data_IF_572480734323
#
_entry.id   IF_572480734323
#
_cell.length_a   1.000
_cell.length_b   1.000
_cell.length_c   1.000
_cell.angle_alpha   90.00
_cell.angle_beta   90.00
_cell.angle_gamma   90.00
#
_symmetry.space_group_name_H-M   'P 1'
#
loop_
_entity.id
_entity.type
_entity.pdbx_description
1 polymer ?
#
# COMPACT_ATOMS: atom_id res chain seq x y z
N UNK A 1 7.38 -6.39 7.33
CA UNK A 1 7.17 -7.21 9.35
C UNK A 1 6.52 -6.49 10.16
N UNK A 2 6.63 -4.58 10.38
CA UNK A 2 5.85 -4.15 11.06
C UNK A 2 4.57 -4.36 11.12
N UNK A 3 3.78 -4.37 9.81
CA UNK A 3 2.63 -4.62 9.71
C UNK A 3 1.58 -5.85 10.57
N UNK A 4 2.43 -7.37 10.53
CA UNK A 4 2.22 -8.54 11.13
C UNK A 4 2.45 -8.31 12.75
N UNK A 5 3.10 -7.46 12.76
CA UNK A 5 3.13 -7.19 14.41
C UNK A 5 1.84 -6.78 15.22
N UNK A 6 1.48 -5.75 14.22
CA UNK A 6 0.77 -4.79 14.65
C UNK A 6 -0.39 -5.26 14.35
N UNK A 7 -0.92 -6.19 13.52
CA UNK A 7 -2.04 -7.06 13.44
C UNK A 7 -2.11 -8.20 14.34
N UNK A 8 -0.78 -8.80 14.67
CA UNK A 8 -0.83 -9.93 15.25
C UNK A 8 -1.32 -8.99 17.06
N UNK A 9 -0.94 -7.80 17.51
CA UNK A 9 -0.88 -7.06 18.39
C UNK A 9 -2.51 -6.82 18.56
N UNK A 10 -2.78 -6.43 17.75
CA UNK A 10 -4.53 -6.05 17.68
C UNK A 10 -5.32 -7.25 18.16
N UNK A 11 -5.18 -8.09 17.04
CA UNK A 11 -5.98 -9.53 17.26
C UNK A 11 -5.80 -10.35 19.07
N UNK A 12 -4.68 -10.61 19.34
CA UNK A 12 -4.18 -10.75 20.59
C UNK A 12 -4.99 -9.77 22.13
N UNK A 13 -4.97 -8.89 21.80
CA UNK A 13 -6.09 -8.23 22.24
C UNK A 13 -7.18 -8.28 22.34
N UNK A 14 -8.15 -8.55 21.06
CA UNK A 14 -9.32 -8.72 20.84
C UNK A 14 -9.06 -9.82 21.65
N UNK A 15 -8.75 -10.99 21.36
CA UNK A 15 -8.88 -12.41 21.60
C UNK A 15 -8.56 -12.79 23.65
N UNK A 16 -7.59 -11.72 23.97
CA UNK A 16 -7.92 -11.24 25.41
C UNK A 16 -9.21 -11.01 26.00
N UNK A 17 -9.68 -9.85 25.32
CA UNK A 17 -11.08 -9.31 26.08
C UNK A 17 -11.87 -10.76 25.60
N UNK A 18 -11.64 -11.42 25.35
CA UNK A 18 -12.95 -12.81 25.19
C UNK A 18 -12.52 -13.60 25.53
N UNK A 19 -11.40 -14.15 26.54
CA UNK A 19 -11.05 -15.18 26.54
C UNK A 19 -11.16 -15.05 28.01
N UNK A 20 -12.39 -16.43 29.00
CA UNK A 20 -12.24 -16.18 30.27
C UNK A 20 -11.67 -16.89 31.06
N UNK A 21 -10.46 -17.79 30.46
CA UNK A 21 -9.65 -18.55 31.34
C UNK A 21 -8.60 -17.33 31.48
N UNK A 22 -7.96 -16.94 32.11
CA UNK A 22 -6.48 -16.14 32.90
C UNK A 22 -5.02 -17.16 32.65
N UNK A 23 -4.99 -18.33 32.35
CA UNK A 23 -4.03 -18.81 32.22
C UNK A 23 -3.68 -18.62 30.67
N UNK A 24 -4.92 -18.93 29.82
CA UNK A 24 -4.65 -18.01 28.34
C UNK A 24 -4.14 -16.72 28.14
N UNK A 25 -4.70 -15.88 29.07
CA UNK A 25 -5.08 -14.09 28.48
C UNK A 25 -3.25 -13.74 29.48
N UNK A 26 -3.09 -14.94 30.48
CA UNK A 26 -1.52 -14.62 30.90
C UNK A 26 -0.80 -15.21 29.59
N UNK A 27 -0.68 -15.92 28.73
CA UNK A 27 0.00 -16.70 28.03
C UNK A 27 0.34 -15.31 26.45
N UNK A 28 -1.16 -14.89 26.14
CA UNK A 28 -1.05 -13.92 25.19
C UNK A 28 -0.31 -12.55 25.36
N UNK A 29 -0.86 -12.27 26.73
CA UNK A 29 0.08 -11.39 27.74
C UNK A 29 1.97 -11.04 27.40
N UNK A 30 2.05 -11.94 27.78
CA UNK A 30 3.17 -12.90 27.72
C UNK A 30 4.43 -12.85 26.37
N UNK A 31 3.36 -13.07 24.99
CA UNK A 31 3.82 -13.22 23.76
C UNK A 31 3.97 -12.06 23.12
N UNK A 32 2.94 -11.13 23.29
CA UNK A 32 2.42 -9.91 22.91
C UNK A 32 3.35 -8.59 23.56
N UNK A 33 3.96 -8.57 24.16
CA UNK A 33 5.32 -7.43 25.00
C UNK A 33 6.27 -8.00 23.94
N UNK A 34 6.21 -9.06 23.66
CA UNK A 34 7.53 -9.58 22.61
C UNK A 34 7.11 -8.96 21.57
N UNK A 35 6.22 -9.28 20.71
CA UNK A 35 5.85 -8.69 19.84
C UNK A 35 5.79 -6.65 19.79
N UNK A 36 5.35 -6.11 21.01
CA UNK A 36 5.97 -4.71 20.99
C UNK A 36 7.45 -4.41 20.97
N UNK A 37 8.24 -5.65 21.46
CA UNK A 37 9.77 -4.92 20.75
C UNK A 37 9.77 -5.22 19.71
N UNK A 38 9.59 -6.17 18.77
CA UNK A 38 9.91 -6.74 17.81
C UNK A 38 9.33 -5.55 16.95
N UNK A 39 8.02 -4.76 17.06
CA UNK A 39 7.61 -3.28 16.37
C UNK A 39 8.46 -2.17 16.34
N UNK A 40 8.78 -2.25 17.66
CA UNK A 40 9.67 -1.13 18.18
C UNK A 40 11.15 -1.36 17.62
N UNK A 41 11.66 -2.41 17.48
CA UNK A 41 12.95 -2.56 16.75
C UNK A 41 12.98 -2.61 15.05
N UNK A 42 12.02 -2.83 14.70
CA UNK A 42 11.84 -2.80 13.18
C UNK A 42 11.94 -1.33 12.86
N UNK A 43 10.73 -0.56 13.65
CA UNK A 43 10.64 0.77 13.10
C UNK A 43 12.07 1.74 13.26
N UNK A 44 12.82 1.39 14.51
CA UNK A 44 14.00 1.70 14.81
C UNK A 44 15.33 1.66 13.89
N UNK A 45 14.94 0.32 13.01
CA UNK A 45 16.14 0.13 11.77
C UNK A 45 15.69 0.79 10.23
N UNK A 46 14.64 1.63 10.34
CA UNK A 46 14.54 2.48 9.30
C UNK A 46 15.68 3.95 9.49
N UNK A 47 16.21 4.37 8.32
CA UNK A 47 17.00 5.39 8.56
C UNK A 47 16.48 6.30 9.06
N UNK A 48 17.03 7.40 9.75
CA UNK A 48 16.52 8.66 10.36
C UNK A 48 16.40 9.83 9.81
N UNK A 49 16.94 9.60 8.58
CA UNK A 49 16.94 10.97 7.24
C UNK A 49 16.15 10.94 6.12
N UNK A 50 15.48 9.42 6.25
CA UNK A 50 14.30 9.36 5.62
C UNK A 50 12.76 10.31 5.40
N UNK A 51 12.79 10.70 4.56
CA UNK A 51 11.30 11.79 4.62
C UNK A 51 9.99 10.85 4.80
N UNK A 52 9.13 11.19 5.02
CA UNK A 52 7.69 10.24 5.08
C UNK A 52 7.53 10.11 3.65
N UNK A 53 7.71 11.04 2.32
CA UNK A 53 6.87 10.57 1.04
C UNK A 53 8.35 9.04 1.01
N UNK A 54 9.74 8.94 1.20
CA UNK A 54 10.77 7.96 0.86
C UNK A 54 10.58 6.92 1.64
N UNK A 55 9.80 7.36 2.61
CA UNK A 55 9.34 5.73 3.49
C UNK A 55 8.25 5.17 2.69
N UNK A 56 7.20 6.03 2.22
CA UNK A 56 5.93 5.61 1.94
C UNK A 56 6.66 5.18 0.32
N UNK A 57 7.28 5.51 -0.40
CA UNK A 57 7.33 4.86 -1.89
C UNK A 57 8.37 3.43 -1.55
N UNK A 58 8.65 3.11 -0.34
CA UNK A 58 9.16 2.04 0.25
C UNK A 58 8.22 0.74 0.18
N UNK A 59 7.44 1.52 1.40
CA UNK A 59 6.12 0.66 1.36
C UNK A 59 5.12 0.32 0.34
N UNK A 60 5.10 0.80 -0.76
CA UNK A 60 4.26 0.90 -2.44
C UNK A 60 5.04 -0.17 -2.98
N UNK A 61 6.59 -0.05 -2.67
CA UNK A 61 7.55 -0.65 -3.43
C UNK A 61 7.56 -2.03 -3.17
N UNK A 62 7.37 -2.42 -1.92
CA UNK A 62 7.36 -3.78 -1.04
C UNK A 62 5.60 -4.36 -1.54
N UNK A 63 4.54 -3.38 -1.50
CA UNK A 63 3.27 -3.66 -1.79
C UNK A 63 3.09 -4.49 -3.04
N UNK A 64 3.91 -3.29 -3.87
CA UNK A 64 3.16 -4.01 -5.63
C UNK A 64 4.36 -5.45 -5.62
N UNK A 65 5.42 -5.68 -5.22
CA UNK A 65 6.32 -6.73 -5.39
C UNK A 65 6.27 -7.87 -5.00
N UNK A 66 5.35 -7.38 -3.29
CA UNK A 66 5.20 -8.83 -2.65
C UNK A 66 3.56 -9.80 -3.16
N UNK A 67 2.51 -8.32 -3.56
CA UNK A 67 1.37 -8.90 -3.85
C UNK A 67 1.52 -9.55 -5.32
N UNK A 68 1.83 -8.88 -6.67
CA UNK A 68 2.47 -9.49 -7.63
C UNK A 68 3.37 -10.83 -7.41
N UNK A 69 4.22 -11.28 -6.46
CA UNK A 69 4.94 -12.57 -6.59
C UNK A 69 3.90 -13.70 -5.18
N UNK A 70 3.17 -12.71 -4.52
CA UNK A 70 1.65 -13.65 -3.71
C UNK A 70 1.06 -14.37 -4.94
N UNK A 71 0.63 -13.33 -5.82
CA UNK A 71 -0.47 -13.62 -7.07
C UNK A 71 -0.06 -15.12 -7.74
N UNK A 72 1.40 -14.73 -8.38
CA UNK A 72 1.96 -15.70 -9.21
C UNK A 72 1.87 -17.45 -7.73
N UNK A 73 2.36 -16.86 -7.33
CA UNK A 73 2.53 -18.33 -6.25
C UNK A 73 1.07 -19.04 -5.63
N UNK A 74 0.04 -18.35 -5.64
CA UNK A 74 -1.16 -18.67 -5.10
C UNK A 74 -2.02 -19.82 -5.61
N UNK A 75 -3.00 -21.08 -5.28
CA UNK A 75 -3.03 -22.11 -5.72
C UNK A 75 -4.57 -21.77 -5.59
N UNK A 76 -4.86 -21.19 -5.22
CA UNK A 76 -6.88 -20.56 -4.82
C UNK A 76 -6.86 -19.69 -6.05
N UNK A 77 -7.24 -20.26 -7.02
CA UNK A 77 -7.85 -19.04 -8.55
C UNK A 77 -8.46 -17.91 -8.25
N UNK A 78 -9.88 -18.09 -6.60
CA UNK A 78 -10.18 -17.22 -6.83
C UNK A 78 -9.45 -16.04 -5.77
N UNK A 79 -8.55 -16.58 -4.78
CA UNK A 79 -7.84 -15.58 -4.16
C UNK A 79 -6.54 -14.64 -4.91
N UNK A 80 -6.18 -15.77 -5.64
CA UNK A 80 -5.21 -15.15 -7.03
C UNK A 80 -5.75 -14.26 -7.66
N UNK A 81 -7.03 -13.94 -8.06
CA UNK A 81 -7.41 -13.10 -8.61
C UNK A 81 -8.42 -11.51 -7.83
N UNK A 82 -8.52 -11.80 -6.33
CA UNK A 82 -8.50 -11.22 -5.12
C UNK A 82 -6.53 -10.00 -5.35
N UNK A 83 -6.06 -10.82 -5.24
CA UNK A 83 -4.63 -10.25 -5.36
C UNK A 83 -4.20 -9.28 -6.25
N UNK A 84 -4.38 -9.91 -7.71
CA UNK A 84 -4.49 -9.63 -8.75
C UNK A 84 -5.21 -7.85 -8.89
N UNK A 85 -6.38 -7.98 -7.98
CA UNK A 85 -7.01 -6.38 -8.15
C UNK A 85 -6.49 -5.74 -7.27
N UNK A 86 -6.21 -6.14 -6.08
CA UNK A 86 -5.42 -5.29 -5.06
C UNK A 86 -4.04 -4.52 -5.88
N UNK A 87 -2.98 -5.16 -6.49
CA UNK A 87 -2.16 -4.91 -7.49
C UNK A 87 -2.27 -3.71 -8.16
N UNK A 88 -3.36 -4.02 -8.61
CA UNK A 88 -3.83 -2.45 -9.74
C UNK A 88 -3.37 -1.28 -8.85
N UNK A 89 -4.13 -1.27 -7.54
CA UNK A 89 -4.36 -0.13 -6.96
C UNK A 89 -3.25 -0.03 -6.03
N UNK A 90 -2.21 -0.87 -5.58
CA UNK A 90 -1.42 -0.46 -4.89
C UNK A 90 -0.01 -0.04 -5.93
N UNK A 91 -0.26 -0.19 -7.57
CA UNK A 91 0.70 0.18 -8.59
C UNK A 91 -0.08 1.43 -8.96
N UNK A 92 -1.20 1.66 -8.85
CA UNK A 92 -1.49 3.49 -8.58
C UNK A 92 -1.14 4.20 -7.46
N UNK A 93 -0.78 3.50 -6.73
CA UNK A 93 -0.41 4.33 -5.13
C UNK A 93 1.19 4.81 -5.31
N UNK A 94 1.85 3.53 -6.03
CA UNK A 94 3.13 3.65 -6.21
C UNK A 94 3.78 4.62 -6.89
N UNK A 95 2.80 4.52 -8.31
CA UNK A 95 3.05 5.93 -9.19
C UNK A 95 2.66 7.13 -8.62
N UNK A 96 1.57 7.36 -7.82
CA UNK A 96 1.00 8.60 -7.66
C UNK A 96 2.09 9.34 -6.73
N UNK A 97 2.34 8.38 -5.11
CA UNK A 97 3.71 8.87 -4.50
C UNK A 97 4.69 8.98 -5.13
N UNK A 98 5.41 8.62 -5.84
CA UNK A 98 6.46 9.12 -6.88
C UNK A 98 6.44 9.78 -7.95
N UNK A 99 5.24 10.50 -8.36
CA UNK A 99 5.02 11.49 -8.98
C UNK A 99 5.43 12.64 -7.77
N UNK A 100 4.47 12.59 -6.66
CA UNK A 100 4.94 13.49 -5.48
C UNK A 100 5.87 13.80 -4.64
N UNK A 101 7.05 12.75 -4.60
CA UNK A 101 8.11 12.72 -4.41
C UNK A 101 8.82 13.83 -5.39
N UNK A 102 9.17 13.39 -6.46
CA UNK A 102 9.27 14.40 -7.72
C UNK A 102 9.08 15.88 -7.38
N UNK A 103 7.88 15.78 -7.09
CA UNK A 103 7.06 17.58 -7.14
C UNK A 103 7.26 18.18 -6.30
N UNK A 104 7.54 17.26 -4.78
CA UNK A 104 7.97 17.96 -3.75
C UNK A 104 9.19 18.36 -3.16
N UNK A 105 10.10 17.01 -3.46
CA UNK A 105 11.38 16.79 -2.67
C UNK A 105 12.43 16.91 -3.80
N UNK A 106 11.99 17.13 -5.63
CA UNK A 106 12.82 17.56 -6.62
C UNK A 106 14.08 16.25 -6.92
N UNK A 107 13.40 15.40 -5.94
CA UNK A 107 14.44 13.99 -5.88
C UNK A 107 13.80 13.20 -7.22
N UNK A 108 14.71 12.11 -7.55
CA UNK A 108 14.25 11.30 -8.61
C UNK A 108 13.48 9.89 -8.20
N UNK A 109 12.59 9.31 -8.07
CA UNK A 109 12.08 8.16 -7.15
C UNK A 109 12.54 6.81 -8.17
N UNK A 110 13.43 6.45 -8.95
CA UNK A 110 14.37 5.77 -9.12
C UNK A 110 15.64 5.57 -8.44
N UNK A 111 16.13 6.59 -7.94
CA UNK A 111 17.13 6.18 -6.60
C UNK A 111 16.59 5.63 -5.62
N UNK A 112 15.34 5.43 -5.19
CA UNK A 112 15.12 4.13 -3.82
C UNK A 112 14.49 3.29 -4.56
N UNK A 113 13.08 3.36 -5.74
CA UNK A 113 12.61 1.98 -6.87
C UNK A 113 13.95 1.40 -7.27
N UNK A 114 14.96 1.99 -7.48
CA UNK A 114 16.03 1.07 -7.82
C UNK A 114 15.72 0.06 -9.64
N UNK A 115 14.66 0.87 -10.20
CA UNK A 115 14.31 0.16 -11.40
C UNK A 115 13.76 -1.19 -11.43
N UNK A 116 13.56 -1.45 -9.79
CA UNK A 116 13.06 -3.07 -9.59
C UNK A 116 11.16 -3.14 -10.28
N UNK A 117 10.77 -1.67 -10.13
CA UNK A 117 9.55 -1.80 -10.77
C UNK A 117 9.38 -0.93 -11.98
N UNK A 118 9.44 -0.77 -12.80
CA UNK A 118 9.31 0.64 -14.10
C UNK A 118 8.10 0.98 -13.40
N UNK A 119 8.34 2.68 -13.06
CA UNK A 119 7.18 3.81 -12.94
C UNK A 119 6.82 3.58 -13.93
N UNK A 120 5.80 3.23 -14.53
CA UNK A 120 4.62 3.72 -15.52
C UNK A 120 3.32 3.97 -15.29
N UNK A 121 2.64 5.35 -16.25
CA UNK A 121 1.52 6.09 -16.06
C UNK A 121 0.69 4.42 -15.80
N UNK A 122 0.09 4.71 -14.61
CA UNK A 122 -1.06 3.44 -13.48
C UNK A 122 -2.58 3.95 -14.05
N UNK A 123 -3.20 3.08 -13.93
CA UNK A 123 -4.53 3.21 -13.69
C UNK A 123 -5.29 3.78 -12.73
N UNK A 124 -5.77 4.87 -12.41
CA UNK A 124 -6.25 5.50 -11.43
C UNK A 124 -7.28 4.36 -10.73
N UNK A 125 -7.04 4.50 -9.66
CA UNK A 125 -7.93 4.00 -8.59
C UNK A 125 -9.17 4.57 -8.33
N UNK A 126 -9.66 5.75 -8.45
CA UNK A 126 -11.09 6.21 -8.68
C UNK A 126 -11.97 5.27 -9.24
N UNK A 127 -11.73 4.25 -10.28
CA UNK A 127 -12.57 3.63 -10.87
C UNK A 127 -12.87 2.39 -10.33
N UNK A 128 -12.14 2.06 -8.91
CA UNK A 128 -12.11 0.95 -8.11
C UNK A 128 -12.40 1.67 -6.82
N UNK A 129 -12.42 2.79 -6.58
CA UNK A 129 -12.79 3.58 -5.00
C UNK A 129 -13.88 3.04 -4.84
N UNK A 130 -14.36 2.34 -3.92
CA UNK A 130 -15.60 2.74 -2.89
C UNK A 130 -15.86 1.89 -1.68
N UNK A 131 -17.14 2.33 -1.08
CA UNK A 131 -17.27 1.74 0.59
C UNK A 131 -16.72 0.26 0.63
N UNK A 132 -16.29 0.30 2.03
CA UNK A 132 -15.14 -1.02 2.48
C UNK A 132 -16.40 -2.05 2.55
N UNK A 133 -17.60 -1.90 2.72
CA UNK A 133 -19.32 -2.83 3.02
C UNK A 133 -18.86 -3.58 1.37
N UNK A 134 -18.36 -2.96 -0.13
CA UNK A 134 -18.91 -3.64 -1.11
C UNK A 134 -17.09 -4.44 -1.60
N UNK A 135 -16.28 -4.14 -0.95
CA UNK A 135 -15.14 -5.41 -0.92
C UNK A 135 -15.08 -6.14 0.09
N UNK A 136 -16.37 -6.77 0.50
CA UNK A 136 -16.28 -8.35 1.02
C UNK A 136 -15.70 -8.76 -0.15
N UNK A 137 -15.16 -10.24 0.24
CA UNK A 137 -15.38 -11.15 -1.06
C UNK A 137 -15.67 -12.61 -0.08
N UNK A 138 -15.40 -13.56 -1.22
CA UNK A 138 -15.92 -15.32 -0.45
C UNK A 138 -14.75 -15.80 0.14
N UNK A 139 -15.53 -16.01 1.58
CA UNK A 139 -14.44 -16.65 2.30
C UNK A 139 -13.99 -17.87 1.65
N UNK A 140 -12.65 -18.97 2.28
CA UNK A 140 -11.97 -19.83 1.63
C UNK A 140 -12.77 -20.72 2.81
N UNK A 141 -12.33 -21.94 2.82
CA UNK A 141 -12.88 -22.86 3.61
C UNK A 141 -11.77 -23.68 4.69
N UNK A 142 -11.94 -23.14 5.26
CA UNK A 142 -10.46 -23.49 6.37
C UNK A 142 -10.12 -25.10 6.67
N UNK A 143 -10.77 -25.62 6.44
CA UNK A 143 -10.57 -27.16 6.18
C UNK A 143 -9.84 -27.81 4.85
N UNK A 144 -10.42 -27.34 3.96
CA UNK A 144 -9.39 -27.52 2.31
C UNK A 144 -8.41 -25.91 2.03
N UNK A 145 -8.59 -25.44 2.57
CA UNK A 145 -7.51 -23.88 1.78
C UNK A 145 -6.08 -24.19 2.29
N UNK A 146 -5.37 -24.45 1.67
CA UNK A 146 -4.18 -25.04 1.91
C UNK A 146 -3.13 -24.05 2.55
N UNK A 147 -2.00 -24.56 3.34
CA UNK A 147 -1.14 -23.12 4.30
C UNK A 147 -1.23 -22.21 3.57
N UNK A 148 -0.15 -22.53 2.42
CA UNK A 148 -0.13 -21.15 1.82
C UNK A 148 -0.84 -20.03 1.47
N UNK A 149 -2.29 -20.31 0.90
CA UNK A 149 -3.60 -19.61 0.84
C UNK A 149 -3.48 -18.78 1.84
N UNK A 150 -3.41 -19.55 3.61
CA UNK A 150 -3.97 -19.07 4.69
C UNK A 150 -2.85 -17.90 4.82
N UNK A 151 -1.42 -18.31 4.90
CA UNK A 151 -0.27 -17.48 4.89
C UNK A 151 -0.08 -16.10 3.88
N UNK A 152 -0.30 -16.68 2.73
CA UNK A 152 -0.70 -15.57 1.63
C UNK A 152 -1.91 -14.37 2.37
N UNK A 153 -2.94 -14.52 2.15
CA UNK A 153 -4.24 -13.87 2.72
C UNK A 153 -3.24 -12.97 4.27
N UNK A 154 -2.54 -14.11 4.97
CA UNK A 154 -2.67 -13.16 6.36
C UNK A 154 -1.26 -12.22 5.81
N UNK A 155 -0.54 -12.52 5.27
CA UNK A 155 0.82 -11.31 5.16
C UNK A 155 0.13 -10.24 4.27
N UNK A 156 -0.98 -10.04 3.24
CA UNK A 156 -1.64 -9.38 2.48
C UNK A 156 -2.35 -8.37 3.68
N UNK A 157 -3.04 -8.80 4.88
CA UNK A 157 -3.89 -7.98 5.36
C UNK A 157 -2.85 -7.02 6.46
N UNK A 158 -1.80 -8.24 6.47
CA UNK A 158 -1.40 -7.25 7.86
C UNK A 158 -0.41 -6.10 6.93
N UNK A 159 0.19 -6.26 5.52
CA UNK A 159 1.01 -5.01 4.74
C UNK A 159 -0.34 -4.38 4.41
N UNK A 160 -1.25 -4.29 3.88
CA UNK A 160 -2.29 -3.11 4.14
C UNK A 160 -2.56 -2.31 5.56
N UNK A 161 -2.66 -3.39 6.53
CA UNK A 161 -2.74 -2.55 7.46
C UNK A 161 -1.85 -1.27 7.78
N UNK A 162 -0.36 -2.35 7.87
CA UNK A 162 0.55 -1.55 8.06
C UNK A 162 0.70 0.17 7.44
N UNK A 163 -0.10 0.26 5.55
CA UNK A 163 0.19 0.79 5.07
C UNK A 163 -0.97 2.20 5.42
N UNK A 164 -1.98 1.68 5.52
CA UNK A 164 -3.63 2.34 6.42
C UNK A 164 -2.92 3.18 7.57
N UNK A 165 -2.19 2.86 8.60
CA UNK A 165 -2.22 3.41 9.57
C UNK A 165 -0.90 4.48 9.44
N UNK A 166 0.42 4.04 8.62
CA UNK A 166 1.38 4.81 8.46
C UNK A 166 0.59 6.10 7.68
N UNK A 167 0.05 6.32 6.61
CA UNK A 167 -0.69 7.42 5.48
C UNK A 167 -1.62 7.97 6.67
N UNK A 168 -2.44 7.63 7.59
CA UNK A 168 -3.48 7.98 8.72
C UNK A 168 -2.55 9.07 9.37
N UNK A 169 -1.09 8.27 9.75
CA UNK A 169 -0.22 8.89 11.01
C UNK A 169 0.67 9.65 10.21
N UNK A 170 1.31 9.96 9.20
CA UNK A 170 2.28 10.52 8.72
C UNK A 170 1.69 11.51 7.50
N UNK A 171 0.76 11.43 6.88
CA UNK A 171 -0.10 11.93 5.54
C UNK A 171 -0.18 13.36 5.80
N UNK A 172 -0.22 14.38 7.31
CA UNK A 172 -0.23 15.40 8.10
C UNK A 172 1.10 16.13 7.66
N UNK A 173 2.10 14.99 7.83
CA UNK A 173 3.28 16.18 8.05
C UNK A 173 3.43 17.29 6.51
N UNK A 174 3.06 16.79 5.36
CA UNK A 174 3.09 17.86 4.59
C UNK A 174 2.50 19.39 4.86
N UNK A 175 2.91 20.32 4.29
CA UNK A 175 2.23 21.77 4.27
C UNK A 175 1.62 21.43 2.70
N UNK A 176 1.54 20.81 2.01
CA UNK A 176 0.27 20.43 0.66
C UNK A 176 -0.95 20.00 0.70
N UNK A 177 -1.92 20.59 0.79
CA UNK A 177 -3.00 20.32 1.22
C UNK A 177 -3.63 19.10 -0.02
N UNK A 178 -3.02 19.13 -1.30
CA UNK A 178 -3.61 18.27 -2.12
C UNK A 178 -2.80 16.93 -1.76
N UNK A 179 -1.53 16.66 -1.27
CA UNK A 179 -1.02 15.87 -1.36
C UNK A 179 -1.23 14.96 0.60
N UNK A 180 -1.68 16.20 1.11
CA UNK A 180 -2.66 15.48 2.00
C UNK A 180 -3.84 14.99 1.86
N UNK A 181 -4.76 15.14 0.68
CA UNK A 181 -5.73 14.66 0.59
C UNK A 181 -5.43 13.45 0.31
N UNK A 182 -4.18 13.20 -1.29
CA UNK A 182 -3.91 12.25 -1.71
C UNK A 182 -3.82 10.84 -0.78
N UNK A 183 -2.93 11.38 0.80
CA UNK A 183 -2.89 10.27 1.50
C UNK A 183 -3.72 10.20 2.48
N UNK A 184 -5.05 10.65 2.68
CA UNK A 184 -6.28 10.70 3.00
C UNK A 184 -6.88 9.95 2.18
N UNK A 185 -7.05 9.90 0.92
CA UNK A 185 -7.53 8.74 0.21
C UNK A 185 -7.12 7.90 -0.35
N UNK A 186 -5.60 7.50 -0.43
CA UNK A 186 -5.07 6.15 -0.61
C UNK A 186 -5.07 5.40 0.91
N UNK A 187 -5.34 6.16 2.17
CA UNK A 187 -5.41 5.96 3.40
C UNK A 187 -6.88 5.00 3.60
N UNK A 188 -7.79 5.21 2.83
CA UNK A 188 -9.28 4.35 2.58
C UNK A 188 -9.21 3.68 1.89
N UNK A 189 -8.60 3.47 0.45
CA UNK A 189 -8.29 2.33 -0.06
C UNK A 189 -7.41 1.49 0.52
N UNK A 190 -6.37 1.98 1.37
CA UNK A 190 -5.75 0.30 2.09
C UNK A 190 -6.90 0.07 2.98
N UNK A 191 -7.54 0.57 4.10
CA UNK A 191 -8.94 0.11 4.66
C UNK A 191 -9.69 -0.80 3.58
N UNK A 192 -9.93 -0.60 2.35
CA UNK A 192 -10.69 -0.94 1.58
C UNK A 192 -9.75 -2.50 1.40
N UNK A 193 -8.53 -2.50 1.23
CA UNK A 193 -7.35 -3.82 1.10
C UNK A 193 -7.85 -4.91 2.28
N UNK A 194 -7.98 -3.94 3.45
CA UNK A 194 -7.54 -4.98 4.46
C UNK A 194 -8.99 -5.28 5.01
N UNK A 195 -10.30 -4.67 4.44
CA UNK A 195 -11.11 -5.15 4.45
C UNK A 195 -11.56 -6.53 3.34
N UNK A 196 -10.97 -6.18 2.20
CA UNK A 196 -10.92 -7.29 1.03
C UNK A 196 -10.18 -8.44 1.34
N UNK A 197 -9.09 -8.50 1.97
CA UNK A 197 -8.39 -9.29 2.71
C UNK A 197 -9.04 -10.26 3.31
N UNK A 198 -9.15 -9.84 4.56
CA UNK A 198 -9.85 -10.09 5.78
C UNK A 198 -10.71 -11.25 5.64
N UNK A 199 -11.61 -10.58 4.67
CA UNK A 199 -12.92 -11.18 4.48
C UNK A 199 -13.23 -12.47 3.42
N UNK A 200 -11.13 -12.73 3.45
CA UNK A 200 -11.12 -13.85 2.25
C UNK A 200 -10.76 -15.14 2.98
N UNK A 201 -10.83 -14.79 4.83
CA UNK A 201 -10.33 -15.90 6.09
C UNK A 201 -11.78 -16.15 6.49
N UNK A 202 -11.83 -17.61 6.97
CA UNK A 202 -12.99 -18.55 6.66
C UNK A 202 -13.81 -17.64 8.40
N UNK A 203 -14.70 -17.29 8.89
CA UNK A 203 -15.41 -16.48 9.57
C UNK A 203 -15.62 -17.55 10.63
N UNK A 204 -15.10 -18.51 10.36
CA UNK A 204 -15.96 -19.88 11.25
C UNK A 204 -14.51 -20.78 12.04
N UNK A 205 -13.54 -19.88 12.06
CA UNK A 205 -12.23 -20.47 12.40
C UNK A 205 -12.54 -19.73 14.34
N UNK A 206 -12.10 -20.70 14.79
CA UNK A 206 -12.05 -20.47 16.27
C UNK A 206 -10.68 -19.62 16.62
N UNK A 207 -10.76 -18.91 18.37
CA UNK A 207 -9.97 -17.98 18.07
C UNK A 207 -8.62 -18.53 18.58
N UNK A 208 -8.50 -19.67 18.66
CA UNK A 208 -7.06 -20.79 19.06
C UNK A 208 -6.76 -21.08 17.40
N UNK A 209 -7.59 -21.25 16.41
CA UNK A 209 -7.07 -22.12 15.00
C UNK A 209 -6.80 -20.18 14.91
N UNK A 210 -6.89 -19.46 15.06
CA UNK A 210 -6.92 -17.56 14.47
C UNK A 210 -5.25 -17.40 14.80
N UNK A 211 -4.79 -17.88 16.24
CA UNK A 211 -3.85 -17.53 17.07
C UNK A 211 -2.78 -18.47 16.70
N UNK A 212 -3.30 -20.04 15.77
CA UNK A 212 -2.31 -20.94 15.42
C UNK A 212 -1.72 -19.80 14.14
N UNK A 213 -2.37 -19.73 13.14
CA UNK A 213 -2.53 -18.90 11.77
C UNK A 213 -1.70 -17.96 11.91
N UNK A 214 -1.86 -17.24 12.93
CA UNK A 214 -0.71 -15.75 12.92
C UNK A 214 0.78 -15.90 13.42
N UNK A 215 0.61 -16.72 14.62
CA UNK A 215 2.42 -17.00 14.72
C UNK A 215 2.70 -17.70 13.62
N UNK A 216 2.37 -18.73 13.29
CA UNK A 216 2.78 -19.29 11.94
C UNK A 216 3.13 -18.74 10.91
N UNK A 217 2.28 -17.72 10.61
CA UNK A 217 2.45 -16.70 9.68
C UNK A 217 3.76 -16.07 10.15
N UNK A 218 3.97 -15.65 11.19
CA UNK A 218 5.11 -14.77 11.73
C UNK A 218 6.21 -15.03 11.31
N UNK A 219 6.66 -16.34 12.10
CA UNK A 219 7.17 -17.31 11.41
C UNK A 219 7.90 -17.58 10.39
N UNK A 220 6.96 -17.88 9.01
CA UNK A 220 6.93 -17.73 7.57
C UNK A 220 7.63 -16.33 7.30
N UNK A 221 7.17 -15.18 7.43
CA UNK A 221 7.41 -14.28 7.40
C UNK A 221 8.98 -13.43 7.59
N UNK A 222 9.41 -14.43 9.53
CA UNK A 222 10.81 -13.87 9.70
C UNK A 222 11.55 -14.51 8.66
N UNK A 223 11.03 -15.79 8.34
CA UNK A 223 11.99 -17.10 7.64
C UNK A 223 12.46 -16.23 6.03
N UNK A 224 11.24 -16.03 5.30
CA UNK A 224 11.47 -14.96 4.07
C UNK A 224 12.38 -14.24 4.44
N UNK A 225 12.12 -13.01 5.17
CA UNK A 225 13.07 -12.01 5.71
C UNK A 225 14.79 -12.68 5.43
N UNK A 226 15.15 -13.67 6.43
CA UNK A 226 16.11 -13.99 6.95
C UNK A 226 16.84 -14.73 5.61
N UNK A 227 15.98 -15.10 4.75
CA UNK A 227 16.70 -15.75 3.69
C UNK A 227 17.16 -14.41 2.95
N UNK A 228 15.96 -13.65 2.42
CA UNK A 228 16.32 -12.61 1.18
C UNK A 228 17.23 -11.36 1.93
N UNK A 229 17.42 -11.65 2.95
CA UNK A 229 18.51 -10.38 3.59
C UNK A 229 19.84 -10.55 3.50
N UNK A 230 20.37 -9.61 2.82
CA UNK A 230 22.17 -9.67 2.31
C UNK A 230 22.65 -8.83 3.33
N UNK A 231 22.26 -8.33 4.40
CA UNK A 231 23.31 -7.35 5.46
C UNK A 231 22.88 -8.56 6.30
N UNK A 232 23.88 -8.82 7.04
CA UNK A 232 24.70 -9.99 8.36
C UNK A 232 24.14 -9.58 9.50
N UNK A 233 23.72 -8.49 9.50
CA UNK A 233 23.60 -7.88 10.85
C UNK A 233 21.65 -7.73 11.29
N UNK A 234 21.30 -7.27 9.39
CA UNK A 234 19.99 -7.41 9.64
C UNK A 234 19.27 -8.90 9.80
N UNK A 235 19.98 -9.71 8.96
CA UNK A 235 19.97 -10.92 9.12
C UNK A 235 19.40 -11.70 10.16
N UNK A 236 20.72 -11.28 11.23
CA UNK A 236 20.65 -12.09 12.71
C UNK A 236 19.60 -11.50 13.30
N UNK A 237 19.03 -10.32 13.30
CA UNK A 237 17.61 -10.05 13.71
C UNK A 237 16.66 -10.54 13.14
N UNK A 238 16.32 -10.80 11.89
CA UNK A 238 15.14 -11.48 11.38
C UNK A 238 15.43 -13.02 12.18
N UNK A 239 16.74 -13.53 12.29
CA UNK A 239 16.71 -14.91 12.75
C UNK A 239 16.07 -14.84 13.85
N UNK A 240 16.60 -13.79 15.12
CA UNK A 240 16.45 -13.74 16.51
C UNK A 240 15.14 -13.49 16.32
N UNK A 241 14.41 -12.97 15.86
CA UNK A 241 13.00 -12.66 15.69
C UNK A 241 11.98 -13.78 15.01
N UNK A 242 12.47 -14.49 14.56
CA UNK A 242 11.78 -15.55 13.97
C UNK A 242 11.87 -17.23 15.13
N UNK A 243 13.23 -17.11 15.33
CA UNK A 243 13.34 -17.98 17.02
C UNK A 243 12.13 -17.88 17.95
N UNK A 244 11.76 -16.32 18.35
CA UNK A 244 11.14 -15.92 19.77
C UNK A 244 9.48 -16.15 18.79
N UNK A 245 9.51 -16.21 17.05
CA UNK A 245 8.09 -16.92 16.92
C UNK A 245 7.86 -18.37 16.82
N UNK A 246 8.75 -18.97 16.98
CA UNK A 246 8.69 -20.45 16.69
C UNK A 246 8.46 -20.87 18.63
N UNK A 247 9.02 -19.99 19.49
CA UNK A 247 8.42 -20.26 20.53
C UNK A 247 6.80 -19.74 20.92
N UNK A 248 6.30 -18.69 20.23
CA UNK A 248 5.37 -18.17 20.25
C UNK A 248 4.13 -18.96 19.72
N UNK A 249 4.40 -19.54 18.96
CA UNK A 249 4.00 -21.16 17.85
C UNK A 249 3.77 -22.37 18.48
N UNK A 250 4.46 -22.46 19.59
CA UNK A 250 4.53 -23.40 20.28
C UNK A 250 3.25 -23.65 21.10
N UNK A 251 3.51 -22.09 21.88
CA UNK A 251 2.56 -21.69 22.93
C UNK A 251 0.89 -21.77 22.31
N UNK A 252 0.90 -21.34 21.03
CA UNK A 252 -0.64 -21.55 20.26
C UNK A 252 -0.58 -23.15 20.17
N UNK A 253 0.22 -23.70 19.58
CA UNK A 253 0.20 -25.18 19.25
C UNK A 253 -0.50 -25.77 20.54
N UNK A 254 0.32 -25.62 21.92
CA UNK A 254 -0.03 -26.02 22.99
C UNK A 254 -1.53 -25.81 23.19
N UNK A 255 -2.17 -24.16 23.08
CA UNK A 255 -3.53 -24.44 23.55
C UNK A 255 -4.28 -24.64 22.24
N UNK A 256 -3.99 -24.65 21.13
CA UNK A 256 -4.36 -25.60 19.98
C UNK A 256 -4.72 -26.97 20.47
N UNK A 257 -4.12 -27.87 20.85
CA UNK A 257 -4.34 -28.70 21.72
C UNK A 257 -4.91 -29.39 22.80
N UNK A 258 -4.85 -28.32 23.51
CA UNK A 258 -5.57 -28.23 25.17
C UNK A 258 -7.19 -28.29 24.85
N UNK A 259 -7.58 -27.23 23.87
CA UNK A 259 -8.87 -26.15 23.58
C UNK A 259 -9.61 -26.88 23.11
N UNK A 260 -8.97 -27.21 21.52
CA UNK A 260 -9.61 -27.76 20.31
C UNK A 260 -9.39 -29.53 19.85
N UNK A 261 -8.68 -30.09 21.19
CA UNK A 261 -8.29 -31.33 21.16
C UNK A 261 -8.19 -31.67 19.46
N UNK A 262 -7.30 -30.77 18.67
CA UNK A 262 -6.76 -31.08 16.79
C UNK A 262 -5.65 -31.39 16.93
N UNK A 263 -4.98 -31.77 15.90
CA UNK A 263 -3.52 -31.54 15.59
C UNK A 263 -3.04 -30.05 15.06
N UNK A 264 -2.30 -29.13 15.29
CA UNK A 264 -2.38 -28.49 14.29
C UNK A 264 -1.56 -28.07 13.21
N UNK A 265 -1.30 -29.55 12.68
CA UNK A 265 -0.89 -29.69 11.30
C UNK A 265 -2.39 -29.52 10.60
N UNK A 266 -3.10 -29.82 11.05
CA UNK A 266 -4.86 -29.99 10.50
C UNK A 266 -4.56 -28.27 9.92
N UNK A 267 -4.10 -27.32 10.54
CA UNK A 267 -4.05 -26.04 10.21
C UNK A 267 -3.26 -25.53 9.56
N UNK A 268 -1.94 -25.66 9.82
CA UNK A 268 -0.60 -24.94 8.94
C UNK A 268 0.16 -25.90 8.48
N UNK A 269 -0.70 -27.18 8.36
CA UNK A 269 0.62 -28.34 7.49
C UNK A 269 1.24 -28.49 8.62
N UNK A 270 2.65 -28.88 7.79
CA UNK A 270 3.96 -29.66 8.62
C UNK A 270 5.34 -29.02 7.77
N UNK A 271 4.95 -28.20 7.32
CA UNK A 271 6.33 -27.70 6.66
C UNK A 271 5.75 -25.59 6.44
N UNK A 272 7.19 -24.79 6.76
CA UNK A 272 6.87 -23.80 6.36
C UNK A 272 6.56 -23.92 4.64
N UNK A 273 5.72 -22.76 4.35
CA UNK A 273 5.65 -22.14 3.18
C UNK A 273 6.77 -21.77 2.20
N UNK A 274 6.29 -22.06 1.30
CA UNK A 274 7.57 -21.19 0.25
C UNK A 274 7.69 -20.03 0.17
N UNK A 275 9.55 -19.83 0.30
CA UNK A 275 9.91 -18.12 0.38
C UNK A 275 9.43 -17.20 -0.21
N UNK A 276 8.88 -16.05 -0.12
CA UNK A 276 8.78 -14.99 -0.84
C UNK A 276 10.51 -14.52 -1.37
N UNK A 277 10.32 -14.26 -2.67
CA UNK A 277 11.67 -13.76 -2.96
C UNK A 277 11.56 -12.35 -3.51
N UNK A 278 12.24 -11.77 -3.28
CA UNK A 278 12.45 -9.96 -3.49
C UNK A 278 13.24 -9.85 -4.54
N UNK A 279 12.12 -9.74 -5.64
CA UNK A 279 12.94 -9.87 -7.17
C UNK A 279 11.84 -9.12 -7.79
N UNK A 280 12.14 -8.06 -8.70
CA UNK A 280 11.01 -7.16 -9.56
C UNK A 280 10.48 -8.25 -10.63
N UNK A 281 8.92 -7.91 -10.10
CA UNK A 281 7.83 -8.54 -10.53
C UNK A 281 7.12 -7.54 -12.16
N UNK A 282 7.85 -6.47 -12.42
CA UNK A 282 7.48 -6.15 -13.72
C UNK A 282 6.78 -6.57 -14.77
N UNK A 283 7.14 -7.87 -15.07
CA UNK A 283 6.45 -8.91 -16.67
C UNK A 283 5.04 -8.66 -15.67
N UNK A 284 5.14 -9.40 -14.59
CA UNK A 284 3.70 -9.83 -14.16
C UNK A 284 2.51 -8.32 -13.58
N UNK A 285 3.33 -7.56 -13.54
CA UNK A 285 2.85 -6.14 -12.88
C UNK A 285 2.27 -5.90 -14.33
N UNK A 286 3.08 -5.55 -15.10
CA UNK A 286 2.41 -4.86 -17.03
C UNK A 286 1.28 -5.79 -17.20
N UNK A 287 1.31 -7.31 -17.14
CA UNK A 287 0.08 -8.12 -18.01
C UNK A 287 -1.10 -7.71 -16.91
N UNK A 288 -1.19 -7.56 -15.70
CA UNK A 288 -2.14 -7.40 -14.87
C UNK A 288 -2.83 -5.68 -15.27
N UNK A 289 -1.92 -4.92 -15.34
CA UNK A 289 -2.36 -3.89 -16.39
C UNK A 289 -2.89 -3.72 -17.18
N UNK A 290 -2.35 -4.41 -18.03
CA UNK A 290 -3.29 -4.75 -19.06
C UNK A 290 -4.49 -5.42 -19.50
N UNK A 291 -5.25 -6.14 -17.93
CA UNK A 291 -6.11 -6.90 -18.27
C UNK A 291 -6.91 -6.12 -17.74
N UNK A 292 -6.87 -4.71 -16.34
CA UNK A 292 -7.52 -4.27 -16.14
C UNK A 292 -8.86 -4.76 -15.32
N UNK A 293 -8.94 -6.07 -14.82
CA UNK A 293 -9.72 -6.99 -14.17
C UNK A 293 -10.41 -5.83 -13.14
N UNK A 294 -11.72 -5.80 -12.74
CA UNK A 294 -12.07 -5.38 -11.27
C UNK A 294 -13.10 -6.66 -11.24
N UNK A 295 -13.34 -6.64 -9.65
CA UNK A 295 -14.02 -7.36 -8.65
C UNK A 295 -15.05 -6.69 -8.20
N UNK A 296 -16.18 -7.43 -8.41
CA UNK A 296 -17.44 -6.85 -7.47
C UNK A 296 -17.60 -7.37 -6.68
N UNK A 297 -18.72 -7.19 -5.70
CA UNK A 297 -19.56 -7.85 -4.33
C UNK A 297 -21.13 -7.46 -5.52
N UNK A 298 -20.89 -8.41 -5.90
CA UNK A 298 -22.68 -8.72 -6.23
C UNK A 298 -23.07 -10.11 -5.95
N UNK A 299 -24.21 -10.49 -6.39
CA UNK A 299 -24.62 -11.79 -5.48
C UNK A 299 -24.19 -13.00 -6.11
N UNK A 300 -23.28 -12.66 -7.06
CA UNK A 300 -22.45 -14.04 -7.49
C UNK A 300 -20.81 -13.91 -7.26
N UNK A 301 -20.42 -12.90 -7.12
CA UNK A 301 -18.82 -12.74 -6.61
C UNK A 301 -18.19 -12.99 -7.61
N UNK A 302 -18.70 -12.77 -8.37
CA UNK A 302 -18.19 -12.92 -9.87
C UNK A 302 -16.99 -11.21 -10.44
N UNK A 303 -16.01 -12.02 -11.18
CA UNK A 303 -14.99 -10.67 -11.89
C UNK A 303 -15.76 -10.26 -12.86
N UNK A 304 -15.47 -8.98 -13.22
CA UNK A 304 -15.92 -8.78 -14.62
C UNK A 304 -15.15 -7.21 -14.48
N UNK A 305 -14.69 -7.00 -16.56
CA UNK A 305 -13.76 -6.17 -16.65
C UNK A 305 -14.42 -4.74 -16.34
N UNK A 306 -14.01 -3.59 -15.99
CA UNK A 306 -14.29 -2.27 -15.89
C UNK A 306 -15.43 -1.92 -17.08
N UNK A 307 -14.74 -2.17 -17.89
CA UNK A 307 -15.49 -1.93 -19.51
C UNK A 307 -17.43 -2.46 -19.40
N UNK A 308 -17.45 -3.94 -18.75
CA UNK A 308 -18.26 -3.97 -18.38
C UNK A 308 -19.39 -3.88 -17.21
N UNK A 309 -18.71 -2.71 -16.53
CA UNK A 309 -19.07 -2.20 -15.16
C UNK A 309 -20.62 -1.16 -15.46
N UNK A 310 -22.05 -1.84 -15.09
CA UNK A 310 -23.10 -0.75 -15.26
C UNK A 310 -22.55 0.60 -15.00
N UNK A 311 -23.36 1.68 -15.56
CA UNK A 311 -23.27 3.40 -15.15
C UNK A 311 -23.22 3.23 -14.28
N UNK A 312 -24.24 3.33 -13.37
CA UNK A 312 -25.23 3.94 -12.02
C UNK A 312 -24.25 2.16 -11.04
N UNK A 313 -22.92 1.95 -11.02
CA UNK A 313 -22.31 1.23 -10.24
C UNK A 313 -22.35 1.92 -9.00
N UNK A 314 -22.15 1.71 -8.12
CA UNK A 314 -22.25 2.35 -6.79
C UNK A 314 -21.24 2.93 -5.97
N UNK A 315 -19.58 2.62 -6.77
CA UNK A 315 -18.35 3.27 -6.24
C UNK A 315 -18.57 4.84 -7.08
N UNK A 316 -18.98 4.62 -8.36
CA UNK A 316 -19.14 5.94 -9.24
C UNK A 316 -20.12 7.02 -8.58
N UNK A 317 -21.23 6.90 -7.59
CA UNK A 317 -21.38 7.56 -6.86
C UNK A 317 -20.85 8.22 -5.62
N UNK A 318 -19.90 7.14 -4.68
CA UNK A 318 -18.96 7.77 -3.99
C UNK A 318 -17.96 8.70 -4.56
N UNK A 319 -17.35 8.23 -5.43
CA UNK A 319 -16.61 9.02 -6.28
C UNK A 319 -16.92 10.29 -6.67
N UNK A 320 -18.20 10.19 -7.01
CA UNK A 320 -18.66 11.56 -7.32
C UNK A 320 -18.73 13.18 -6.09
N UNK A 321 -19.39 12.16 -5.11
CA UNK A 321 -19.79 12.86 -3.78
C UNK A 321 -18.68 13.08 -3.28
N UNK A 322 -17.51 12.29 -2.77
CA UNK A 322 -15.87 12.26 -2.32
C UNK A 322 -15.54 13.40 -3.40
N UNK A 323 -16.06 13.93 -4.62
CA UNK A 323 -15.06 14.79 -5.61
C UNK A 323 -15.70 16.01 -5.89
N UNK A 324 -16.84 16.58 -5.16
CA UNK A 324 -17.71 17.91 -5.52
C UNK A 324 -16.54 18.80 -5.56
N UNK A 325 -15.14 19.51 -5.29
CA UNK A 325 -14.53 19.93 -5.52
C UNK A 325 -13.08 19.44 -5.97
N UNK A 326 -13.44 18.05 -7.02
CA UNK A 326 -12.54 17.99 -7.71
C UNK A 326 -11.63 16.68 -6.98
N UNK A 327 -12.01 15.30 -7.08
CA UNK A 327 -10.67 14.31 -6.43
C UNK A 327 -9.59 14.93 -6.06
N UNK A 328 -8.55 14.34 -5.31
CA UNK A 328 -7.00 14.42 -5.27
C UNK A 328 -6.68 13.33 -6.32
N UNK A 329 -7.26 12.38 -6.41
CA UNK A 329 -6.98 11.24 -8.01
C UNK A 329 -6.97 12.36 -9.08
N UNK A 330 -8.02 12.35 -9.57
CA UNK A 330 -8.37 13.33 -11.12
C UNK A 330 -7.09 14.65 -10.36
N UNK A 331 -6.95 15.58 -9.94
CA UNK A 331 -5.88 16.42 -9.16
C UNK A 331 -4.11 15.94 -10.00
N UNK A 332 -3.99 14.69 -9.36
CA UNK A 332 -2.64 14.03 -9.60
C UNK A 332 -2.16 13.69 -10.67
N UNK A 333 -3.75 12.91 -10.84
CA UNK A 333 -3.20 12.51 -12.70
C UNK A 333 -3.50 13.54 -13.40
N UNK A 334 -3.84 14.85 -13.38
CA UNK A 334 -3.51 16.18 -14.33
C UNK A 334 -2.33 16.30 -14.42
N UNK A 335 -1.88 16.81 -12.70
CA UNK A 335 0.00 17.14 -12.14
C UNK A 335 0.69 16.07 -13.11
N UNK A 336 0.40 15.10 -12.87
CA UNK A 336 1.66 13.75 -13.83
C UNK A 336 1.33 13.98 -15.26
N UNK A 337 0.32 14.16 -15.96
CA UNK A 337 0.57 14.25 -17.13
C UNK A 337 0.83 15.76 -17.79
N UNK A 338 1.21 16.54 -17.02
CA UNK A 338 2.09 18.15 -16.96
C UNK A 338 3.11 17.68 -16.86
N UNK A 339 3.43 17.30 -15.75
CA UNK A 339 4.95 17.05 -15.17
C UNK A 339 5.31 15.81 -16.47
N UNK A 340 5.28 14.98 -17.06
CA UNK A 340 5.57 13.69 -18.01
C UNK A 340 5.34 14.54 -19.35
N UNK A 341 4.68 15.51 -19.53
CA UNK A 341 4.26 15.98 -20.88
C UNK A 341 3.81 14.94 -21.96
N UNK A 342 3.16 13.85 -21.35
CA UNK A 342 2.22 12.92 -21.83
C UNK A 342 0.83 13.68 -22.20
N UNK A 343 0.23 13.11 -23.05
CA UNK A 343 -0.95 13.52 -23.57
C UNK A 343 -1.91 12.41 -22.72
N UNK A 344 -2.45 12.61 -21.62
CA UNK A 344 -3.44 11.75 -20.65
C UNK A 344 -4.40 11.92 -21.28
N UNK A 345 -4.95 10.44 -21.83
CA UNK A 345 -6.48 10.35 -22.37
C UNK A 345 -6.96 10.27 -21.21
N UNK A 346 -7.19 11.55 -20.17
CA UNK A 346 -8.74 11.16 -19.41
C UNK A 346 -9.86 11.93 -20.50
N UNK A 347 -10.85 10.69 -20.56
CA UNK A 347 -11.92 11.02 -21.25
C UNK A 347 -12.18 12.67 -21.86
N UNK A 348 -12.00 12.79 -23.03
CA UNK A 348 -12.68 13.64 -24.29
C UNK A 348 -12.48 15.20 -24.25
N UNK A 349 -12.44 15.97 -22.47
CA UNK A 349 -12.26 17.39 -22.37
C UNK A 349 -10.85 17.94 -22.25
N UNK A 350 -10.44 17.65 -23.53
CA UNK A 350 -8.76 17.54 -23.07
C UNK A 350 -8.57 19.29 -22.60
N UNK A 351 -7.87 19.49 -21.92
CA UNK A 351 -7.10 20.67 -21.51
C UNK A 351 -6.32 20.89 -22.53
N UNK A 352 -6.43 22.72 -22.94
CA UNK A 352 -5.46 22.85 -23.82
C UNK A 352 -4.01 23.20 -23.30
N UNK A 353 -3.19 23.27 -24.25
CA UNK A 353 -1.84 23.02 -23.81
C UNK A 353 -1.57 24.93 -23.06
N UNK A 354 -2.35 25.66 -23.62
CA UNK A 354 -2.09 27.09 -22.19
C UNK A 354 -2.49 26.67 -21.10
N UNK A 355 -4.01 25.73 -20.61
CA UNK A 355 -4.40 25.50 -19.09
C UNK A 355 -3.07 24.71 -18.85
N UNK A 356 -2.70 23.66 -19.12
CA UNK A 356 -1.69 22.75 -19.10
C UNK A 356 -0.64 23.68 -18.45
N UNK A 357 0.42 24.02 -18.88
CA UNK A 357 1.09 25.28 -18.47
C UNK A 357 0.42 26.13 -17.63
N UNK A 358 -0.51 26.67 -16.95
CA UNK A 358 -0.93 27.42 -16.45
C UNK A 358 -1.10 26.61 -14.76
N UNK A 359 -1.76 25.75 -15.00
CA UNK A 359 -2.02 24.40 -14.03
C UNK A 359 -0.57 23.94 -13.33
N UNK A 360 0.51 23.72 -14.43
CA UNK A 360 1.45 22.95 -13.59
C UNK A 360 2.48 24.12 -13.01
N UNK A 361 2.31 25.88 -13.32
CA UNK A 361 2.92 26.81 -12.83
C UNK A 361 2.06 27.32 -11.42
N UNK A 362 0.90 27.08 -11.58
CA UNK A 362 0.14 27.58 -10.42
C UNK A 362 0.29 26.41 -9.36
N UNK A 363 0.69 25.14 -9.72
CA UNK A 363 1.45 23.67 -8.66
C UNK A 363 2.83 23.81 -8.31
N UNK A 364 3.62 24.36 -9.09
CA UNK A 364 5.25 24.69 -8.61
C UNK A 364 4.93 25.64 -7.78
N UNK A 365 4.28 27.28 -7.81
CA UNK A 365 3.97 28.17 -7.00
C UNK A 365 3.19 27.50 -5.80
N UNK A 366 2.46 26.92 -5.69
CA UNK A 366 1.73 26.17 -4.21
C UNK A 366 2.88 24.99 -3.88
N UNK A 367 3.57 24.15 -4.32
CA UNK A 367 4.37 23.40 -3.56
C UNK A 367 5.91 24.42 -3.30
N UNK A 368 5.96 25.52 -3.78
CA UNK A 368 7.13 26.74 -2.92
C UNK A 368 6.14 27.85 -2.19
N UNK A 369 5.03 28.00 -1.91
CA UNK A 369 4.38 28.81 -0.74
C UNK A 369 4.00 28.60 0.36
N UNK A 370 4.84 29.42 1.32
CA UNK A 370 3.83 29.41 2.47
C UNK A 370 2.47 28.66 3.35
N UNK A 371 2.59 28.45 4.06
CA UNK A 371 0.98 27.45 4.46
C UNK A 371 -0.42 28.04 4.44
N UNK A 372 0.09 29.31 4.03
CA UNK A 372 -0.96 30.68 4.54
C UNK A 372 -1.53 31.34 2.76
N UNK A 373 -1.65 30.51 1.39
CA UNK A 373 -1.90 31.65 0.40
C UNK A 373 -3.18 31.68 0.93
N UNK A 374 -3.99 32.59 0.32
CA UNK A 374 -5.51 32.88 0.06
C UNK A 374 -5.55 32.80 -1.51
N UNK A 375 -6.61 32.26 -1.69
CA UNK A 375 -6.81 31.87 -3.60
C UNK A 375 -6.46 33.39 -4.43
N UNK A 376 -7.12 34.10 -3.56
CA UNK A 376 -6.30 36.10 -4.56
C UNK A 376 -4.99 35.90 -4.30
N UNK A 377 -4.42 35.43 -3.36
CA UNK A 377 -2.69 35.68 -3.68
C UNK A 377 -2.05 34.61 -4.95
N UNK A 378 -2.63 33.39 -4.66
CA UNK A 378 -2.48 32.38 -5.74
C UNK A 378 -2.80 32.73 -6.60
N UNK A 379 -3.67 33.46 -7.24
CA UNK A 379 -4.19 34.28 -8.66
C UNK A 379 -2.68 35.26 -9.07
N UNK A 380 -2.85 36.35 -8.15
CA UNK A 380 -1.76 37.20 -7.81
C UNK A 380 0.07 36.51 -8.43
N UNK A 381 0.32 35.30 -7.74
CA UNK A 381 1.57 34.37 -8.18
C UNK A 381 1.56 34.42 -9.31
N UNK A 382 0.63 33.73 -9.77
CA UNK A 382 -0.10 32.80 -11.42
C UNK A 382 0.86 33.97 -12.15
N UNK A 383 -0.02 34.91 -11.95
CA UNK A 383 -0.07 36.29 -13.17
C UNK A 383 1.38 36.87 -13.04
N UNK A 384 2.06 36.88 -11.75
CA UNK A 384 3.65 37.39 -11.82
C UNK A 384 4.23 36.64 -12.25
N UNK A 385 4.51 35.42 -12.21
CA UNK A 385 5.25 34.84 -13.23
C UNK A 385 5.40 35.07 -14.52
N UNK A 386 3.51 34.73 -15.22
CA UNK A 386 3.38 35.17 -16.58
C UNK A 386 4.18 36.55 -17.29
N UNK A 387 4.02 37.47 -16.09
CA UNK A 387 4.69 38.74 -16.10
C UNK A 387 6.27 38.56 -16.48
N UNK A 388 6.98 38.06 -15.73
CA UNK A 388 8.68 37.73 -15.71
C UNK A 388 8.76 37.25 -17.05
N UNK A 389 8.01 35.96 -17.66
CA UNK A 389 8.45 34.73 -18.50
C UNK A 389 8.04 35.67 -19.93
N UNK A 390 7.34 37.08 -19.84
CA UNK A 390 6.87 37.86 -21.22
C UNK A 390 8.17 38.98 -21.40
N UNK A 391 9.15 38.90 -20.30
CA UNK A 391 10.29 40.09 -20.50
C UNK A 391 10.73 39.45 -21.26
N UNK A 392 11.26 40.28 -22.65
CA UNK A 392 12.28 40.03 -23.25
C UNK A 392 14.03 39.69 -22.87
N UNK A 393 14.28 38.52 -23.50
CA UNK A 393 16.01 38.67 -22.77
C UNK A 393 16.64 39.79 -23.56
N UNK A 394 16.66 40.41 -22.39
CA UNK A 394 18.23 41.95 -22.76
C UNK A 394 19.01 41.13 -23.54
N UNK A 395 19.41 41.44 -25.08
CA UNK A 395 20.59 41.27 -26.04
C UNK A 395 21.93 41.53 -24.79
N UNK A 396 22.58 40.53 -23.80
CA UNK A 396 23.86 40.88 -23.73
C UNK A 396 24.62 41.61 -24.66
N UNK A 397 25.53 42.53 -25.22
CA UNK A 397 26.40 43.14 -25.90
C UNK A 397 27.60 41.99 -25.53
N UNK A 398 28.22 41.95 -26.87
CA UNK A 398 29.53 40.90 -25.73
C UNK A 398 30.69 41.73 -25.80
N UNK A 399 30.86 41.73 -24.44
CA UNK A 399 32.51 42.69 -23.75
C UNK A 399 33.37 42.34 -24.43
N UNK A 400 34.35 43.64 -25.15
CA UNK A 400 35.48 43.66 -25.69
C UNK A 400 36.55 42.21 -25.05
N UNK A 401 37.62 41.35 -25.99
CA UNK A 401 38.38 40.75 -25.32
C UNK A 401 39.16 41.96 -25.23
N UNK A 402 39.75 42.07 -24.15
CA UNK A 402 41.17 42.37 -24.18
C UNK A 402 42.00 41.53 -24.74
N UNK A 403 43.18 41.92 -25.54
CA UNK A 403 44.85 41.63 -25.94
C UNK A 403 45.62 41.47 -24.77
N UNK A 404 45.83 41.15 -24.07
CA UNK A 404 47.62 41.06 -23.59
C UNK A 404 47.56 39.58 -23.34
#
# INVERSE_FOLDING_TARGET
MNGIEIEAWNFKHAFARMCPDIEVAKKIAETRRIEDQHQTTINWLAPSDQSVLETTLGYEQVAVDLTAWLAQNEPDDYVKETFNFGLLEDFDHLYRYSQWYHMIEGANPDDILQAQTDVILGRPTQNHHNDNKLRLRKHIDKNTASPQTKVNIMTLVSAEQQTHNYYAEHGFCYGNDTLRMTYAEIKDVEEEHVTMYESLLDPTESWYEKLLLHEFTEVCNYYNCMKDEDDDNLKDIWEEFMMHEIEHLKIAADLFKKYEKRDPEEVIGTKVVEPCHFESQKDYVTGILETQIDRRLDTEMSYTTIDELPEDWPSYEIQRTAGEDGSPTETTIRLIGVSDGRDLVLADDGLKKDEIDLLTRGLQAIAQAPNTVTPEELEEMIETSEAEDKKPLEDEEPKPKKRK
#
